data_IF_753428897989
#
_entry.id   IF_753428897989
#
_cell.length_a   1.000
_cell.length_b   1.000
_cell.length_c   1.000
_cell.angle_alpha   90.00
_cell.angle_beta   90.00
_cell.angle_gamma   90.00
#
_symmetry.space_group_name_H-M   'P 1'
#
loop_
_entity.id
_entity.type
_entity.pdbx_description
1 polymer ?
#
# COMPACT_ATOMS: atom_id res chain seq x y z
N UNK A 1 -12.78 -13.13 1.89
CA UNK A 1 -12.12 -12.22 2.70
C UNK A 1 -12.37 -11.15 2.73
N UNK A 2 -13.06 -10.04 3.28
CA UNK A 2 -13.35 -8.93 2.87
C UNK A 2 -12.44 -7.90 3.37
N UNK A 3 -11.34 -7.37 2.49
CA UNK A 3 -10.01 -6.12 2.74
C UNK A 3 -11.33 -4.83 2.71
N UNK A 4 -10.75 -4.22 3.19
CA UNK A 4 -11.55 -2.97 3.56
C UNK A 4 -10.32 -1.71 2.98
N UNK A 5 -10.36 -1.44 1.97
CA UNK A 5 -9.47 -0.27 1.29
C UNK A 5 -10.11 0.81 1.46
N UNK A 6 -9.08 1.79 1.89
CA UNK A 6 -9.28 2.94 2.40
C UNK A 6 -8.09 4.07 1.89
N UNK A 7 -8.24 5.34 1.30
CA UNK A 7 -7.05 6.49 1.01
C UNK A 7 -6.05 6.28 2.27
N UNK A 8 -4.82 6.70 2.26
CA UNK A 8 -3.58 6.72 2.80
C UNK A 8 -3.37 5.68 3.89
N UNK A 9 -3.99 4.51 3.38
CA UNK A 9 -3.24 2.93 3.66
C UNK A 9 -2.15 2.45 3.01
N UNK A 10 -1.11 2.02 3.49
CA UNK A 10 0.40 1.82 2.92
C UNK A 10 0.03 -0.21 3.92
N UNK A 11 0.35 -0.53 2.24
CA UNK A 11 0.41 -2.42 2.50
C UNK A 11 2.24 -2.47 2.12
N UNK A 12 3.05 -3.51 3.51
CA UNK A 12 3.94 -3.83 2.82
C UNK A 12 4.07 -5.38 2.09
N UNK A 13 4.40 -5.72 1.51
CA UNK A 13 4.91 -6.96 0.70
C UNK A 13 6.89 -7.10 0.23
N UNK A 14 7.00 -8.09 0.71
CA UNK A 14 8.69 -7.88 1.16
C UNK A 14 9.67 -7.04 1.33
N UNK A 15 10.23 -5.94 0.36
CA UNK A 15 10.79 -5.00 0.29
C UNK A 15 10.68 -3.72 -0.18
N UNK A 16 9.12 -4.01 -0.71
CA UNK A 16 7.99 -3.29 -1.63
C UNK A 16 6.94 -2.37 -0.84
N UNK A 17 6.69 -1.26 -0.91
CA UNK A 17 4.92 -0.63 -0.49
C UNK A 17 4.76 -0.08 -0.98
N UNK A 18 2.99 -0.45 -1.32
CA UNK A 18 2.21 0.10 -1.64
C UNK A 18 0.76 1.47 -1.27
N UNK A 19 1.30 2.02 -1.16
CA UNK A 19 0.29 3.50 -0.47
C UNK A 19 -0.76 3.49 -1.59
N UNK A 20 -2.25 3.52 -0.80
CA UNK A 20 -3.47 3.72 -2.06
C UNK A 20 -3.08 5.59 -1.86
N UNK A 21 -3.04 6.38 -3.22
CA UNK A 21 -3.37 7.53 -3.02
C UNK A 21 -4.89 8.19 -3.28
N UNK A 22 -5.25 7.42 -4.34
CA UNK A 22 -6.84 7.76 -4.36
C UNK A 22 -7.53 6.73 -4.36
N UNK A 23 -8.99 6.59 -3.66
CA UNK A 23 -10.03 5.53 -3.82
C UNK A 23 -11.16 6.26 -4.56
N UNK A 24 -11.86 5.63 -5.70
CA UNK A 24 -12.61 5.46 -6.16
C UNK A 24 -13.78 4.37 -6.62
N UNK A 25 -15.06 4.57 -7.22
CA UNK A 25 -15.78 3.81 -7.20
C UNK A 25 -15.53 2.51 -8.01
N UNK A 26 -14.64 3.03 -8.81
CA UNK A 26 -14.21 1.85 -10.09
C UNK A 26 -13.28 1.43 -10.15
N UNK A 27 -12.07 2.11 -9.38
CA UNK A 27 -10.46 1.90 -9.04
C UNK A 27 -9.99 2.38 -8.43
N UNK A 28 -8.82 2.38 -7.74
CA UNK A 28 -8.21 2.24 -7.28
C UNK A 28 -6.30 3.25 -8.00
N UNK A 29 -5.87 3.82 -7.26
CA UNK A 29 -5.27 4.83 -7.76
C UNK A 29 -3.85 4.63 -6.43
N UNK A 30 -2.88 3.84 -6.61
CA UNK A 30 -1.74 3.73 -5.92
C UNK A 30 -0.08 4.05 -6.25
N UNK A 31 0.44 4.13 -5.18
CA UNK A 31 1.87 4.66 -5.12
C UNK A 31 3.07 3.46 -4.78
N UNK A 32 3.49 2.76 -5.63
CA UNK A 32 4.97 1.78 -5.31
C UNK A 32 5.87 2.25 -5.07
N UNK A 33 6.32 2.28 -3.75
CA UNK A 33 7.92 2.54 -2.97
C UNK A 33 8.69 1.76 -2.44
N UNK A 34 10.04 2.03 -2.61
CA UNK A 34 11.12 1.47 -2.05
C UNK A 34 11.31 1.28 -0.45
N UNK A 35 10.77 2.52 -0.15
CA UNK A 35 11.46 3.44 1.06
C UNK A 35 9.83 4.53 1.70
N UNK A 36 9.50 3.95 2.59
CA UNK A 36 8.97 4.79 3.33
C UNK A 36 8.55 6.46 3.28
N UNK A 37 10.24 7.00 3.29
CA UNK A 37 10.61 7.79 3.73
C UNK A 37 10.74 8.52 2.18
N UNK A 38 10.89 8.24 1.54
CA UNK A 38 11.31 8.36 0.12
C UNK A 38 10.00 9.71 -0.40
N UNK A 39 8.83 8.57 0.05
CA UNK A 39 7.67 8.99 -0.78
C UNK A 39 7.25 9.00 -2.20
N UNK A 40 8.47 8.88 -3.13
CA UNK A 40 8.47 8.84 -4.32
C UNK A 40 8.16 7.40 -4.80
N UNK A 41 7.52 7.50 -6.03
CA UNK A 41 6.61 6.17 -6.87
C UNK A 41 5.76 6.53 -7.30
N UNK A 42 6.28 5.66 -8.79
CA UNK A 42 4.79 5.78 -9.92
C UNK A 42 4.08 5.39 -9.61
N UNK A 43 2.92 6.24 -9.88
CA UNK A 43 1.54 6.41 -9.73
C UNK A 43 0.80 5.44 -10.63
N UNK A 44 0.02 4.12 -9.86
CA UNK A 44 -0.77 3.35 -10.86
C UNK A 44 -1.48 2.83 -10.67
N UNK A 45 -2.93 2.84 -11.70
CA UNK A 45 -4.31 2.82 -11.67
C UNK A 45 -4.63 1.61 -12.02
N UNK A 46 -5.32 0.65 -11.14
CA UNK A 46 -6.19 -0.16 -11.36
C UNK A 46 -7.46 -0.90 -10.46
N UNK A 47 -8.30 -1.68 -11.31
CA UNK A 47 -9.27 -2.31 -10.20
C UNK A 47 -9.21 -2.66 -9.20
N UNK A 48 -9.96 -2.25 -8.45
CA UNK A 48 -10.28 -2.95 -6.65
C UNK A 48 -9.97 -4.67 -6.57
N UNK A 49 -10.49 -5.38 -7.73
CA UNK A 49 -10.02 -6.49 -7.49
C UNK A 49 -8.52 -6.78 -8.18
N UNK A 50 -7.84 -6.14 -8.90
CA UNK A 50 -6.48 -6.18 -9.06
C UNK A 50 -5.93 -5.94 -7.50
N UNK A 51 -6.18 -4.63 -7.32
CA UNK A 51 -5.21 -4.66 -6.04
C UNK A 51 -5.62 -5.48 -5.43
N UNK A 52 -6.39 -6.15 -4.54
CA UNK A 52 -7.27 -6.91 -3.76
C UNK A 52 -6.09 -8.21 -4.32
N UNK A 53 -5.99 -8.12 -5.25
CA UNK A 53 -4.64 -9.92 -5.69
C UNK A 53 -3.36 -8.92 -5.77
N UNK A 54 -2.67 -7.92 -5.91
CA UNK A 54 -1.72 -7.69 -5.75
C UNK A 54 -1.33 -7.70 -3.82
N UNK A 55 -2.37 -6.95 -3.16
CA UNK A 55 -1.82 -6.88 -1.88
C UNK A 55 -2.22 -8.59 -1.10
N UNK A 56 -2.30 -9.21 -2.01
CA UNK A 56 -2.67 -10.47 -1.58
C UNK A 56 -0.81 -11.43 -0.37
N UNK A 57 -1.32 -11.62 0.97
CA UNK A 57 0.04 -11.64 1.91
C UNK A 57 0.73 -10.96 2.06
N UNK A 58 0.30 -9.31 1.91
CA UNK A 58 0.71 -8.17 2.14
C UNK A 58 0.06 -7.88 3.41
N UNK A 59 1.58 -6.99 4.47
CA UNK A 59 0.71 -6.86 5.49
C UNK A 59 0.09 -4.60 5.87
N UNK A 60 -0.74 -4.93 5.94
CA UNK A 60 -1.35 -3.45 6.55
C UNK A 60 -0.59 -2.62 7.24
N UNK A 61 0.24 -1.76 7.40
CA UNK A 61 0.93 -0.94 8.21
C UNK A 61 0.16 0.18 8.73
N UNK A 62 0.17 0.43 10.25
CA UNK A 62 -0.24 0.94 11.23
C UNK A 62 0.77 2.15 11.18
N UNK A 63 -0.10 3.11 11.40
CA UNK A 63 0.64 4.98 11.42
C UNK A 63 1.46 4.73 12.15
N UNK A 64 1.78 4.03 13.20
CA UNK A 64 3.17 4.03 14.30
C UNK A 64 4.26 2.74 13.29
N UNK A 65 3.95 2.16 12.40
CA UNK A 65 5.04 1.44 11.65
C UNK A 65 5.21 2.02 10.41
N UNK A 66 4.31 3.32 9.74
CA UNK A 66 4.98 4.22 8.76
C UNK A 66 5.86 5.12 9.57
N UNK A 67 5.55 5.71 10.58
CA UNK A 67 6.51 6.64 11.13
C UNK A 67 7.90 6.26 11.99
N UNK A 68 7.61 5.17 12.11
CA UNK A 68 9.15 4.17 12.24
C UNK A 68 9.67 3.95 11.13
N UNK A 69 9.27 4.37 10.20
CA UNK A 69 10.39 3.69 9.04
C UNK A 69 10.34 2.40 8.90
N UNK A 70 9.49 1.25 9.30
CA UNK A 70 9.39 -0.42 8.65
C UNK A 70 10.93 -1.20 9.35
N UNK A 71 11.72 -0.56 10.68
CA UNK A 71 12.24 -1.39 11.06
C UNK A 71 12.08 -2.39 11.98
N UNK A 72 11.80 -3.69 11.19
CA UNK A 72 11.83 -4.79 12.08
C UNK A 72 12.44 -5.96 10.64
N UNK A 73 13.58 -6.26 10.18
CA UNK A 73 13.91 -7.32 10.26
C UNK A 73 13.73 -8.46 11.73
N UNK A 74 13.21 -9.39 11.71
CA UNK A 74 12.98 -10.33 12.67
C UNK A 74 13.11 -11.97 11.97
#
# INVERSE_FOLDING_TARGET
MKIKLQQDQIWKQGELYFKITHWDRLYIVYKTMSDLKGRDGKETQLSKKEFCRLIKGAELLTPEQVRLGSGKGL
#
